data_IF_305247086735
#
_entry.id   IF_305247086735
#
_cell.length_a   1.000
_cell.length_b   1.000
_cell.length_c   1.000
_cell.angle_alpha   90.00
_cell.angle_beta   90.00
_cell.angle_gamma   90.00
#
_symmetry.space_group_name_H-M   'P 1'
#
loop_
_entity.id
_entity.type
_entity.pdbx_description
1 polymer ?
#
# COMPACT_ATOMS: atom_id res chain seq x y z
N UNK A 1 0.45 14.56 -2.54
CA UNK A 1 0.40 13.57 -2.18
C UNK A 1 2.40 13.10 -2.22
N UNK A 2 2.63 12.18 -1.76
CA UNK A 2 4.34 12.20 -1.31
C UNK A 2 4.40 10.71 -1.65
N UNK A 3 5.52 11.31 -3.27
CA UNK A 3 5.66 10.34 -4.42
C UNK A 3 7.01 9.77 -3.53
N UNK A 4 7.00 8.09 -3.71
CA UNK A 4 7.82 7.24 -3.18
C UNK A 4 8.96 6.68 -4.43
N UNK A 5 10.00 7.56 -4.48
CA UNK A 5 10.57 6.75 -5.48
C UNK A 5 12.12 5.54 -5.17
N UNK A 6 11.97 4.48 -5.68
CA UNK A 6 13.15 3.69 -5.36
C UNK A 6 13.39 2.57 -6.41
N UNK A 7 14.49 2.40 -6.36
CA UNK A 7 15.11 1.28 -7.58
C UNK A 7 14.42 -0.06 -7.48
N UNK A 8 13.96 -0.19 -8.76
CA UNK A 8 13.17 -1.96 -8.86
C UNK A 8 14.05 -2.86 -10.05
N UNK A 9 14.77 -3.11 -9.85
CA UNK A 9 15.48 -4.01 -10.66
C UNK A 9 16.07 -3.46 -12.07
N UNK A 10 15.59 -2.68 -12.70
CA UNK A 10 16.16 -2.03 -14.03
C UNK A 10 16.27 -0.91 -13.58
N UNK A 11 15.50 0.26 -13.12
CA UNK A 11 15.40 1.47 -12.94
C UNK A 11 14.97 2.11 -11.69
N UNK A 12 14.69 3.13 -11.47
CA UNK A 12 14.04 4.00 -10.23
C UNK A 12 12.56 3.65 -10.40
N UNK A 13 11.82 3.68 -10.13
CA UNK A 13 10.42 3.48 -10.13
C UNK A 13 10.00 4.40 -8.52
N UNK A 14 8.26 5.16 -9.78
CA UNK A 14 7.40 6.04 -8.34
C UNK A 14 6.62 4.79 -8.42
N UNK A 15 6.60 4.57 -7.06
CA UNK A 15 5.62 3.78 -6.31
C UNK A 15 4.41 4.99 -5.98
N UNK A 16 3.14 4.71 -6.40
CA UNK A 16 2.00 5.62 -6.21
C UNK A 16 0.82 4.95 -5.70
N UNK A 17 0.51 4.61 -4.53
CA UNK A 17 -0.89 3.82 -3.64
C UNK A 17 -2.08 5.28 -4.19
N UNK A 18 -2.48 4.66 -5.42
CA UNK A 18 -3.73 5.88 -5.81
C UNK A 18 -5.25 5.24 -5.58
N UNK A 19 -5.81 6.29 -4.61
CA UNK A 19 -7.08 6.31 -4.33
C UNK A 19 -8.20 4.92 -4.94
N UNK A 20 -7.81 4.86 -6.40
CA UNK A 20 -8.08 3.20 -7.25
C UNK A 20 -8.34 2.08 -6.36
N UNK A 21 -6.30 1.85 -6.13
CA UNK A 21 -5.47 1.05 -5.50
C UNK A 21 -6.35 0.37 -4.14
N UNK A 22 -6.27 1.94 -3.82
CA UNK A 22 -6.94 1.54 -2.57
C UNK A 22 -8.08 1.12 -2.26
N UNK A 23 -9.18 1.04 -2.86
CA UNK A 23 -10.84 0.88 -3.12
C UNK A 23 -10.24 -0.72 -3.22
N UNK A 24 -9.77 -1.12 -3.94
CA UNK A 24 -9.34 -2.05 -4.78
C UNK A 24 -8.60 -3.30 -3.87
N UNK A 25 -7.69 -2.71 -3.13
CA UNK A 25 -7.10 -3.73 -1.88
C UNK A 25 -7.89 -3.63 -1.05
N UNK A 26 -9.03 -2.79 -0.36
CA UNK A 26 -10.15 -2.67 0.57
C UNK A 26 -11.45 -3.81 -0.12
N UNK A 27 -11.23 -3.76 -1.20
CA UNK A 27 -12.30 -4.83 -1.86
C UNK A 27 -11.67 -6.55 -1.76
N UNK A 28 -10.28 -6.54 -1.72
CA UNK A 28 -9.75 -7.84 -1.21
C UNK A 28 -9.20 -8.71 -0.47
N UNK A 29 -9.36 -7.96 0.75
CA UNK A 29 -9.17 -8.16 1.51
C UNK A 29 -10.57 -8.45 2.86
N UNK A 30 -11.23 -7.38 2.37
CA UNK A 30 -12.84 -7.13 3.32
C UNK A 30 -12.38 -6.03 4.40
N UNK A 31 -11.67 -5.34 4.22
CA UNK A 31 -11.15 -4.47 5.45
C UNK A 31 -11.11 -2.98 5.15
N UNK A 32 -11.08 -2.19 5.89
CA UNK A 32 -10.57 -1.12 5.46
C UNK A 32 -9.08 -0.73 5.51
N UNK A 33 -8.35 0.56 4.84
CA UNK A 33 -6.97 0.43 4.77
C UNK A 33 -6.24 1.09 6.05
N UNK A 34 -7.31 1.53 6.56
CA UNK A 34 -7.11 1.91 8.21
C UNK A 34 -6.30 1.08 9.12
N UNK A 35 -7.10 -0.77 9.06
CA UNK A 35 -6.77 -1.62 9.52
C UNK A 35 -5.11 -2.32 9.16
N UNK A 36 -5.21 -2.34 7.80
CA UNK A 36 -3.71 -2.17 7.54
C UNK A 36 -2.38 -1.38 8.05
N UNK A 37 -2.93 -0.03 7.92
CA UNK A 37 -2.02 1.26 8.52
C UNK A 37 -1.74 0.97 10.12
N UNK A 38 -1.93 0.47 11.14
CA UNK A 38 -2.61 0.01 12.20
C UNK A 38 -1.64 -1.17 12.31
N UNK A 39 -1.98 -2.57 11.41
CA UNK A 39 -1.39 -3.52 11.74
C UNK A 39 -0.26 -4.33 10.57
N UNK A 40 0.47 -3.71 10.00
CA UNK A 40 1.67 -3.27 8.62
C UNK A 40 2.54 -3.30 9.86
N UNK A 41 3.02 -2.12 10.54
CA UNK A 41 3.91 -2.10 11.30
C UNK A 41 4.10 -2.71 12.33
N UNK A 42 3.09 -3.38 13.43
CA UNK A 42 3.25 -3.84 14.21
C UNK A 42 3.20 -5.49 13.94
N UNK A 43 3.47 -5.44 13.11
CA UNK A 43 3.70 -7.11 12.38
C UNK A 43 2.29 -8.24 12.59
N UNK A 44 1.17 -7.53 12.76
CA UNK A 44 0.16 -7.96 12.98
C UNK A 44 -0.47 -8.71 11.78
N UNK A 45 0.25 -9.78 11.08
CA UNK A 45 -0.16 -10.43 9.73
C UNK A 45 -1.42 -11.73 9.77
N UNK A 46 -1.36 -12.01 10.64
CA UNK A 46 -2.47 -13.10 11.13
C UNK A 46 -4.25 -12.62 11.33
#
# INVERSE_FOLDING_TARGET
MNTHVAFFGDADRTFALTPELIIELERKIGMGIGSLCLRVPEGHFK
#
